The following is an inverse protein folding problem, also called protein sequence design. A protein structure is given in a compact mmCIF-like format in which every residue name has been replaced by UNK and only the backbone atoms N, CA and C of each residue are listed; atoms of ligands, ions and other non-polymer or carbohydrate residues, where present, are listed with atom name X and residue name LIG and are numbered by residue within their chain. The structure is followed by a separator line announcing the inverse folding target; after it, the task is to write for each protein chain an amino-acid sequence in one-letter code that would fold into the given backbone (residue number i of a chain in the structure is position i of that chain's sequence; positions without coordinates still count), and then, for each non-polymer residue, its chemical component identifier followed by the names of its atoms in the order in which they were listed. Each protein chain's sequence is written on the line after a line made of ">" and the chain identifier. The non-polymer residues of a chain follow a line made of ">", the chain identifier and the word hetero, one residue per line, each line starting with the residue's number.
data_IF_775656991477
#
_entry.id   IF_775656991477
#
_cell.length_a   1.000
_cell.length_b   1.000
_cell.length_c   1.000
_cell.angle_alpha   90.00
_cell.angle_beta   90.00
_cell.angle_gamma   90.00
#
_symmetry.space_group_name_H-M   'P 1'
#
loop_
_entity.id
_entity.type
_entity.pdbx_description
1 polymer ?
#
# COMPACT_ATOMS: atom_id res chain seq x y z
N UNK A 1 10.94 -11.18 -12.42
CA UNK A 1 10.07 -11.03 -13.63
C UNK A 1 9.66 -8.76 -13.38
N UNK A 2 9.90 -8.63 -14.14
CA UNK A 2 9.45 -7.01 -14.28
C UNK A 2 7.82 -7.13 -14.93
N UNK A 3 7.18 -6.78 -13.92
CA UNK A 3 5.79 -7.31 -14.36
C UNK A 3 5.41 -6.45 -15.76
N UNK A 4 4.71 -7.32 -16.55
CA UNK A 4 4.47 -7.03 -17.84
C UNK A 4 3.10 -6.21 -17.50
N UNK A 5 2.86 -5.07 -17.89
CA UNK A 5 1.69 -3.75 -18.08
C UNK A 5 0.52 -4.76 -18.81
N UNK A 6 0.11 -4.98 -17.96
CA UNK A 6 -1.35 -5.53 -17.90
C UNK A 6 -2.31 -4.74 -18.56
N UNK A 7 -3.50 -4.89 -19.52
CA UNK A 7 -4.54 -4.04 -19.33
C UNK A 7 -5.17 -3.51 -17.97
N UNK A 8 -5.72 -2.50 -18.01
CA UNK A 8 -6.22 -1.78 -16.57
C UNK A 8 -7.97 -1.73 -17.00
N UNK A 9 -8.91 -1.86 -15.99
CA UNK A 9 -10.31 -1.89 -16.24
C UNK A 9 -10.89 -0.94 -17.22
N UNK A 10 -10.49 0.08 -17.43
CA UNK A 10 -10.09 1.33 -18.22
C UNK A 10 -10.05 0.67 -19.67
N UNK A 11 -9.36 0.29 -19.86
CA UNK A 11 -8.90 -0.25 -20.94
C UNK A 11 -10.00 -0.81 -21.83
N UNK A 12 -10.59 -1.72 -21.17
CA UNK A 12 -12.18 -2.14 -21.51
C UNK A 12 -13.22 -1.19 -21.75
N UNK A 13 -13.00 -0.25 -21.47
CA UNK A 13 -14.32 0.95 -21.87
C UNK A 13 -15.28 0.54 -20.36
N UNK A 14 -14.40 0.03 -19.05
CA UNK A 14 -15.52 -0.16 -17.96
C UNK A 14 -14.84 1.03 -17.16
N UNK A 15 -15.74 1.97 -16.78
CA UNK A 15 -15.55 3.47 -16.30
C UNK A 15 -16.03 3.38 -14.81
N UNK A 16 -15.85 3.05 -14.15
CA UNK A 16 -16.11 3.47 -12.44
C UNK A 16 -15.92 5.07 -11.98
N UNK A 17 -17.58 5.21 -11.51
CA UNK A 17 -17.44 6.86 -11.12
C UNK A 17 -17.51 7.63 -12.21
N UNK A 18 -17.50 8.88 -11.48
CA UNK A 18 -17.90 10.18 -12.99
C UNK A 18 -16.36 11.04 -12.77
N UNK A 19 -15.62 11.25 -11.73
CA UNK A 19 -14.48 11.46 -11.88
C UNK A 19 -13.38 11.16 -12.51
N UNK A 20 -12.55 11.84 -13.42
CA UNK A 20 -11.33 11.39 -14.13
C UNK A 20 -9.98 11.15 -13.21
N UNK A 21 -9.53 9.92 -13.72
CA UNK A 21 -8.57 9.72 -12.72
C UNK A 21 -6.98 10.73 -13.14
N UNK A 22 -6.26 10.74 -12.27
CA UNK A 22 -4.81 10.81 -12.48
C UNK A 22 -3.91 10.65 -13.79
N UNK A 23 -3.04 10.94 -13.88
CA UNK A 23 -2.29 10.71 -15.03
C UNK A 23 -1.46 9.49 -15.15
N UNK A 24 -1.24 8.73 -14.33
CA UNK A 24 -0.80 7.31 -13.90
C UNK A 24 -1.90 6.13 -13.90
N UNK A 25 -3.52 6.86 -13.30
CA UNK A 25 -4.40 6.08 -12.89
C UNK A 25 -3.81 5.04 -11.26
N UNK A 26 -3.26 6.17 -10.72
CA UNK A 26 -2.44 4.95 -9.55
C UNK A 26 -2.35 5.81 -7.96
N UNK A 27 -2.23 5.22 -7.34
CA UNK A 27 -1.91 6.45 -5.34
C UNK A 27 -0.75 6.84 -5.84
N UNK A 28 0.15 6.90 -6.54
CA UNK A 28 1.69 7.60 -6.95
C UNK A 28 1.08 8.99 -7.69
N UNK A 29 0.15 8.93 -8.12
CA UNK A 29 -0.51 10.38 -8.99
C UNK A 29 -0.80 11.34 -7.50
N UNK A 30 -0.63 10.82 -6.02
CA UNK A 30 -0.48 11.83 -5.04
C UNK A 30 1.38 11.92 -4.85
N UNK A 31 1.71 13.47 -5.15
CA UNK A 31 2.35 13.78 -4.94
C UNK A 31 3.65 13.48 -4.06
N UNK A 32 4.75 13.15 -4.16
CA UNK A 32 5.63 12.20 -2.94
C UNK A 32 5.25 11.14 -2.96
N UNK A 33 4.39 10.56 -2.62
CA UNK A 33 3.97 9.03 -2.55
C UNK A 33 4.85 7.88 -3.53
N UNK A 34 5.38 7.12 -3.07
CA UNK A 34 5.78 5.64 -3.78
C UNK A 34 5.75 4.81 -3.76
N UNK A 35 5.73 3.57 -4.43
CA UNK A 35 5.29 2.23 -4.15
C UNK A 35 6.63 1.27 -4.44
N UNK A 36 6.90 0.44 -3.82
CA UNK A 36 7.88 -0.67 -4.07
C UNK A 36 7.14 -2.25 -3.80
N UNK A 37 7.65 -2.87 -4.55
CA UNK A 37 7.13 -4.50 -4.51
C UNK A 37 8.44 -5.24 -4.73
N UNK A 38 8.21 -6.40 -3.60
CA UNK A 38 9.03 -7.38 -3.24
C UNK A 38 8.04 -8.75 -3.86
N UNK A 39 8.28 -9.41 -4.83
CA UNK A 39 7.67 -10.60 -5.63
C UNK A 39 8.30 -11.96 -5.07
N UNK A 40 7.95 -12.80 -4.44
CA UNK A 40 8.76 -14.24 -3.98
C UNK A 40 8.01 -15.00 -4.74
N UNK A 41 8.43 -15.70 -5.86
CA UNK A 41 7.65 -16.92 -6.26
C UNK A 41 9.06 -18.17 -6.30
N UNK A 42 8.78 -19.38 -5.85
CA UNK A 42 9.58 -20.16 -5.33
C UNK A 42 8.83 -21.51 -5.69
N UNK A 43 9.56 -22.57 -6.53
CA UNK A 43 8.97 -23.87 -6.48
C UNK A 43 6.95 -23.91 -6.83
N UNK A 44 6.62 -24.83 -6.22
CA UNK A 44 4.97 -24.76 -6.84
C UNK A 44 4.33 -24.07 -5.24
N UNK A 45 4.97 -23.49 -4.47
CA UNK A 45 4.44 -24.07 -3.00
C UNK A 45 5.02 -22.35 -2.10
N UNK A 46 5.52 -21.39 -2.56
CA UNK A 46 5.71 -20.43 -2.05
C UNK A 46 5.38 -19.27 -3.41
N UNK A 47 4.22 -17.94 -2.93
CA UNK A 47 3.72 -17.65 -3.69
C UNK A 47 3.35 -16.15 -2.93
N UNK A 48 4.69 -15.44 -2.21
CA UNK A 48 4.68 -14.17 -1.20
C UNK A 48 5.27 -13.02 -1.18
N UNK A 49 5.32 -11.98 -0.73
CA UNK A 49 5.85 -10.77 -1.05
C UNK A 49 5.72 -9.63 -0.04
N UNK A 50 6.34 -8.53 -0.16
CA UNK A 50 5.74 -7.20 0.43
C UNK A 50 5.40 -6.66 -0.47
N UNK A 51 4.63 -5.41 -0.17
CA UNK A 51 4.64 -4.29 -0.74
C UNK A 51 4.64 -3.13 0.11
N UNK A 52 5.46 -1.74 -0.26
CA UNK A 52 6.12 -0.77 1.03
C UNK A 52 5.22 0.66 0.18
N UNK A 53 4.47 1.41 0.88
CA UNK A 53 4.29 2.26 0.41
C UNK A 53 4.62 3.77 1.19
N UNK A 54 5.45 4.40 1.00
CA UNK A 54 5.83 5.77 1.50
C UNK A 54 4.96 6.55 1.22
N UNK A 55 4.58 7.43 1.79
CA UNK A 55 3.70 8.49 1.62
C UNK A 55 4.34 9.85 1.70
N UNK A 56 5.77 9.56 1.45
CA UNK A 56 6.62 10.54 0.91
C UNK A 56 7.64 10.54 0.59
N UNK A 57 8.97 11.13 -0.03
CA UNK A 57 10.36 10.63 -0.08
C UNK A 57 11.24 11.18 1.07
N UNK A 58 10.58 11.68 1.90
CA UNK A 58 11.87 12.03 3.16
C UNK A 58 11.62 11.63 4.00
N UNK A 59 12.38 12.00 5.53
CA UNK A 59 12.47 10.32 6.43
C UNK A 59 11.05 10.79 7.79
N UNK A 60 10.02 9.82 6.96
CA UNK A 60 8.33 10.04 7.06
C UNK A 60 8.60 9.66 9.15
N UNK A 61 9.55 9.54 10.23
CA UNK A 61 9.64 9.66 11.35
C UNK A 61 9.37 11.00 12.00
N UNK A 62 10.73 11.85 11.16
CA UNK A 62 11.08 13.49 11.59
C UNK A 62 9.73 13.98 10.87
N UNK A 63 8.95 13.70 9.87
CA UNK A 63 7.62 14.79 8.84
C UNK A 63 7.04 13.56 8.78
N UNK A 64 6.20 13.53 9.77
CA UNK A 64 4.84 12.41 10.29
C UNK A 64 3.61 12.98 9.04
N UNK A 65 3.08 11.75 8.89
CA UNK A 65 2.08 12.62 8.07
C UNK A 65 1.02 12.17 8.67
N UNK A 66 -0.31 13.63 9.05
CA UNK A 66 -1.57 13.21 9.66
C UNK A 66 -2.09 11.52 8.44
N UNK A 67 -3.08 11.08 9.46
CA UNK A 67 -3.91 9.83 9.02
C UNK A 67 -4.80 9.29 10.17
N UNK A 68 -5.65 7.58 8.98
CA UNK A 68 -7.02 7.77 10.22
C UNK A 68 -6.71 6.28 9.71
N UNK A 69 -7.30 5.22 10.49
CA UNK A 69 -7.52 3.85 10.26
C UNK A 69 -9.44 3.51 10.52
N UNK A 70 -10.11 2.58 10.05
CA UNK A 70 -11.19 2.56 10.01
C UNK A 70 -11.17 0.74 10.12
N UNK A 71 -11.67 -0.15 10.64
CA UNK A 71 -11.97 -1.19 10.93
C UNK A 71 -12.97 -1.62 10.54
N UNK A 72 -13.81 -1.78 9.47
CA UNK A 72 -15.05 -2.66 8.82
C UNK A 72 -15.01 -3.85 9.60
N UNK A 73 -14.55 -4.68 9.39
CA UNK A 73 -13.97 -5.78 9.95
C UNK A 73 -12.87 -6.20 10.79
N UNK A 74 -12.96 -7.16 11.54
CA UNK A 74 -11.70 -6.70 12.45
C UNK A 74 -10.88 -8.11 12.48
N UNK A 75 -10.99 -9.42 11.54
CA UNK A 75 -10.15 -10.34 11.10
C UNK A 75 -8.91 -10.77 10.11
N UNK A 76 -8.38 -9.12 10.55
CA UNK A 76 -6.72 -9.05 10.45
C UNK A 76 -6.15 -8.95 11.48
N UNK A 77 -4.76 -9.43 10.69
CA UNK A 77 -3.30 -9.04 12.03
C UNK A 77 -2.37 -7.48 11.10
N UNK A 78 -2.95 -6.71 12.33
CA UNK A 78 -3.11 -4.85 12.02
C UNK A 78 -1.63 -4.79 13.11
N UNK A 79 -0.57 -4.06 12.62
CA UNK A 79 0.54 -4.04 13.53
C UNK A 79 0.42 -2.09 13.06
N UNK A 80 0.62 -1.11 14.53
CA UNK A 80 0.64 0.30 14.68
C UNK A 80 -0.90 0.53 14.84
N UNK A 81 -1.61 0.05 14.95
CA UNK A 81 -3.55 0.54 15.07
C UNK A 81 -3.14 1.73 16.00
N UNK A 82 -2.89 1.38 17.13
CA UNK A 82 -3.19 2.09 18.53
C UNK A 82 -2.66 3.47 18.52
N UNK A 83 -1.32 3.67 17.86
CA UNK A 83 -0.74 4.49 17.68
C UNK A 83 -1.25 5.60 16.80
N UNK A 84 -1.33 5.57 15.70
CA UNK A 84 -2.14 6.22 14.39
C UNK A 84 -3.35 6.59 15.50
N UNK A 85 -4.26 5.26 16.28
CA UNK A 85 -5.64 6.15 16.68
C UNK A 85 -5.62 6.69 17.79
N UNK A 86 -4.34 7.01 18.93
CA UNK A 86 -4.21 7.98 19.47
C UNK A 86 -3.29 9.40 19.01
N UNK A 87 -2.55 8.89 18.11
CA UNK A 87 -1.78 10.45 17.66
C UNK A 87 -2.33 11.12 16.97
N UNK A 88 -2.97 10.25 15.41
CA UNK A 88 -3.45 10.63 14.27
C UNK A 88 -2.69 11.17 12.92
N UNK A 89 -1.54 10.38 12.87
CA UNK A 89 -0.51 10.15 12.27
C UNK A 89 0.11 8.82 12.38
N UNK A 90 0.89 8.42 10.76
CA UNK A 90 2.00 7.82 10.27
C UNK A 90 3.55 8.34 10.77
N UNK A 91 4.19 7.46 10.98
CA UNK A 91 5.74 7.77 11.35
C UNK A 91 6.53 7.22 10.45
N UNK A 92 6.30 6.09 9.86
CA UNK A 92 6.96 4.85 8.92
C UNK A 92 6.26 4.48 7.42
N UNK A 93 6.88 4.04 6.77
CA UNK A 93 6.11 3.31 5.19
C UNK A 93 5.07 2.32 5.58
N UNK A 94 4.39 2.33 5.33
CA UNK A 94 3.20 1.49 5.16
C UNK A 94 3.60 -0.12 4.51
N UNK A 95 3.58 -1.01 5.21
CA UNK A 95 3.64 -2.63 4.61
C UNK A 95 2.29 -3.45 4.40
N UNK A 96 2.49 -3.57 3.22
CA UNK A 96 1.32 -5.12 3.18
C UNK A 96 2.38 -6.09 3.05
N UNK A 97 1.98 -7.46 3.75
CA UNK A 97 2.44 -9.23 3.87
C UNK A 97 1.22 -9.54 4.02
N UNK A 98 1.79 -11.11 4.21
CA UNK A 98 0.51 -12.20 4.64
C UNK A 98 0.35 -11.78 5.82
N UNK A 99 -0.47 -12.62 6.69
CA UNK A 99 -0.58 -12.69 8.12
C UNK A 99 0.46 -13.24 8.84
N UNK A 100 1.40 -14.29 8.26
CA UNK A 100 1.92 -14.60 9.03
C UNK A 100 3.84 -13.73 9.11
N UNK A 101 3.78 -13.09 8.34
CA UNK A 101 4.72 -12.57 8.11
C UNK A 101 4.69 -10.46 9.11
N UNK A 102 3.30 -10.52 9.78
CA UNK A 102 3.68 -9.15 10.13
C UNK A 102 4.61 -9.38 11.06
N UNK A 103 5.05 -9.96 11.87
CA UNK A 103 6.06 -9.07 13.08
C UNK A 103 7.78 -9.66 11.82
N UNK A 104 7.49 -9.92 11.49
CA UNK A 104 8.97 -10.15 10.30
C UNK A 104 8.75 -8.95 9.84
N UNK A 105 7.86 -7.92 9.13
CA UNK A 105 7.69 -6.39 8.10
C UNK A 105 7.85 -5.89 9.03
#
# INVERSE_FOLDING_TARGET
>A
MIGSSQSRVRDYGIIPGVLPPGKNNAITDVHGVKVGHTTIIRGDSICTGVTAILPHGDNIFQRKVPAAIYIGNGFGKLAGYSQVEELGNIETPILLTNTFNVGTA
#
